data_IF_921741063445
#
_entry.id   IF_921741063445
#
_cell.length_a   1.000
_cell.length_b   1.000
_cell.length_c   1.000
_cell.angle_alpha   90.00
_cell.angle_beta   90.00
_cell.angle_gamma   90.00
#
_symmetry.space_group_name_H-M   'P 1'
#
loop_
_entity.id
_entity.type
_entity.pdbx_description
1 polymer ?
#
# COMPACT_ATOMS: atom_id res chain seq x y z
N UNK A 1 -12.59 -0.91 -11.14
CA UNK A 1 -12.64 -0.85 -9.62
C UNK A 1 -12.77 0.51 -9.42
N UNK A 2 -13.50 0.85 -8.28
CA UNK A 2 -13.44 2.48 -7.86
C UNK A 2 -12.95 2.63 -6.51
N UNK A 3 -11.62 3.70 -6.14
CA UNK A 3 -10.74 4.10 -5.11
C UNK A 3 -12.55 4.22 -3.83
N UNK A 4 -12.12 3.92 -2.71
CA UNK A 4 -12.34 4.47 -1.64
C UNK A 4 -12.54 6.08 -1.22
N UNK A 5 -12.95 6.84 -0.42
CA UNK A 5 -12.62 7.97 0.00
C UNK A 5 -11.30 8.12 0.33
N UNK A 6 -11.20 7.04 1.84
CA UNK A 6 -9.78 7.06 1.81
C UNK A 6 -8.19 6.53 1.06
N UNK A 7 -8.99 6.66 -0.21
CA UNK A 7 -8.01 6.05 -1.15
C UNK A 7 -8.37 6.95 -1.82
N UNK A 8 -8.87 8.13 -2.35
CA UNK A 8 -9.32 9.22 -2.92
C UNK A 8 -7.95 10.47 -2.32
N UNK A 9 -8.08 10.29 -0.74
CA UNK A 9 -7.48 11.05 0.08
C UNK A 9 -6.14 11.02 -0.35
N UNK A 10 -5.85 9.28 -0.09
CA UNK A 10 -3.82 9.47 -0.51
C UNK A 10 -3.68 9.53 -1.70
N UNK A 11 -4.29 9.60 -2.97
CA UNK A 11 -4.14 9.61 -4.34
C UNK A 11 -4.19 11.37 -4.64
N UNK A 12 -4.81 11.94 -3.17
CA UNK A 12 -4.84 13.83 -3.52
C UNK A 12 -3.73 13.83 -3.24
N UNK A 13 -2.88 13.39 -1.90
CA UNK A 13 -1.86 13.28 -1.59
C UNK A 13 -0.35 13.28 -2.30
N UNK A 14 -0.64 12.46 -2.88
CA UNK A 14 0.49 12.16 -3.60
C UNK A 14 0.45 13.10 -5.09
N UNK A 15 -0.61 12.90 -5.09
CA UNK A 15 -0.80 14.35 -6.60
C UNK A 15 0.24 15.90 -6.26
N UNK A 16 -0.38 16.19 -4.84
CA UNK A 16 -0.14 17.05 -4.28
C UNK A 16 1.43 17.21 -4.07
N UNK A 17 2.36 15.89 -3.45
CA UNK A 17 3.74 15.91 -3.47
C UNK A 17 3.90 16.24 -5.02
N UNK A 18 3.58 15.77 -5.74
CA UNK A 18 4.05 15.79 -7.33
C UNK A 18 4.52 14.63 -7.97
N UNK A 19 4.14 13.72 -7.32
CA UNK A 19 4.08 12.26 -8.15
C UNK A 19 3.38 12.10 -9.36
N UNK A 20 3.98 11.66 -10.29
CA UNK A 20 3.48 11.07 -11.59
C UNK A 20 1.93 10.17 -11.69
N UNK A 21 1.38 10.93 -12.48
CA UNK A 21 -0.60 10.41 -12.70
C UNK A 21 0.18 8.90 -13.15
N UNK A 22 0.73 8.55 -13.91
CA UNK A 22 0.72 6.90 -14.81
C UNK A 22 1.19 6.18 -13.06
N UNK A 23 2.52 6.56 -12.67
CA UNK A 23 3.36 6.12 -11.18
C UNK A 23 2.26 5.71 -10.50
N UNK A 24 1.19 6.66 -9.65
CA UNK A 24 0.08 6.08 -8.72
C UNK A 24 -1.26 5.32 -9.36
N UNK A 25 -1.24 5.79 -10.96
CA UNK A 25 -1.85 4.65 -11.46
C UNK A 25 -1.73 3.47 -11.37
N UNK A 26 -0.56 3.32 -11.64
CA UNK A 26 -0.17 1.60 -11.58
C UNK A 26 0.29 1.31 -9.85
N UNK A 27 0.30 2.32 -9.34
CA UNK A 27 0.69 1.62 -8.08
C UNK A 27 -0.79 1.32 -7.61
N UNK A 28 -1.75 2.36 -7.66
CA UNK A 28 -3.16 1.54 -7.38
C UNK A 28 -3.57 0.15 -8.12
N UNK A 29 -3.07 0.08 -9.24
CA UNK A 29 -3.65 -1.11 -10.24
C UNK A 29 -4.89 -0.77 -10.68
N UNK A 30 -5.34 1.07 -11.10
CA UNK A 30 -6.14 1.51 -11.94
C UNK A 30 -5.74 1.84 -12.88
N UNK A 31 -7.12 2.58 -13.99
CA UNK A 31 -7.39 3.20 -14.96
C UNK A 31 -6.80 4.65 -14.63
N UNK A 32 -5.50 5.33 -15.65
CA UNK A 32 -5.12 6.52 -15.17
C UNK A 32 -6.17 7.35 -15.58
N UNK A 33 -7.12 7.49 -16.13
CA UNK A 33 -8.28 8.40 -16.36
C UNK A 33 -8.76 8.91 -14.80
N UNK A 34 -9.02 7.71 -13.96
CA UNK A 34 -9.55 7.83 -12.75
C UNK A 34 -8.59 8.69 -11.94
N UNK A 35 -7.20 8.16 -12.06
CA UNK A 35 -6.19 9.72 -11.70
C UNK A 35 -6.80 10.84 -11.72
N UNK A 36 -6.78 10.77 -12.99
CA UNK A 36 -7.04 12.47 -13.82
C UNK A 36 -8.82 13.10 -13.34
N UNK A 37 -9.63 12.15 -13.07
CA UNK A 37 -10.58 12.70 -12.00
C UNK A 37 -10.19 13.06 -11.08
N UNK A 38 -9.57 12.47 -10.05
CA UNK A 38 -9.12 13.11 -9.08
C UNK A 38 -8.67 14.47 -8.92
N UNK A 39 -7.40 14.62 -10.05
CA UNK A 39 -6.44 15.63 -10.48
C UNK A 39 -7.12 16.54 -10.62
N UNK A 40 -8.40 16.89 -11.48
CA UNK A 40 -9.46 17.87 -11.66
C UNK A 40 -10.58 18.36 -10.90
N UNK A 41 -10.60 17.31 -9.88
CA UNK A 41 -11.79 17.42 -8.54
C UNK A 41 -13.39 16.98 -9.25
N UNK A 42 -12.79 16.42 -10.19
CA UNK A 42 -14.70 15.79 -10.75
C UNK A 42 -14.78 14.63 -10.07
N UNK A 43 -13.96 13.79 -9.48
CA UNK A 43 -14.26 12.93 -8.15
C UNK A 43 -13.38 13.25 -6.95
N UNK A 44 -14.25 13.19 -5.96
CA UNK A 44 -13.60 13.36 -4.40
C UNK A 44 -13.68 14.68 -4.07
N UNK A 45 -14.53 15.89 -5.23
CA UNK A 45 -13.62 17.28 -4.58
C UNK A 45 -13.69 17.94 -3.12
N UNK A 46 -14.90 16.71 -2.06
CA UNK A 46 -14.94 17.37 -0.76
C UNK A 46 -13.83 16.57 0.17
N UNK A 47 -13.14 15.09 -0.42
CA UNK A 47 -12.43 15.08 0.55
C UNK A 47 -11.19 15.25 0.34
N UNK A 48 -10.79 15.51 1.96
CA UNK A 48 -9.03 16.17 2.44
C UNK A 48 -8.29 15.22 1.71
N UNK A 49 -7.01 15.57 1.40
CA UNK A 49 -5.61 14.79 0.95
C UNK A 49 -4.93 13.95 2.44
N UNK A 50 -4.88 13.29 2.43
CA UNK A 50 -4.24 12.78 3.45
C UNK A 50 -2.48 13.07 3.89
N UNK A 51 -2.10 13.11 5.02
CA UNK A 51 -1.11 14.34 5.50
C UNK A 51 -0.15 13.66 5.21
N UNK A 52 1.48 13.73 4.81
CA UNK A 52 2.55 13.24 4.09
C UNK A 52 2.97 11.97 4.95
N UNK A 53 2.53 12.34 6.21
CA UNK A 53 2.81 10.84 6.72
C UNK A 53 1.74 9.49 6.67
N UNK A 54 1.27 9.73 6.58
CA UNK A 54 0.65 8.73 6.12
C UNK A 54 0.32 8.04 4.19
N UNK A 55 0.79 9.23 3.14
CA UNK A 55 1.73 8.57 2.27
C UNK A 55 2.35 7.04 2.03
N UNK A 56 2.13 6.48 0.95
CA UNK A 56 3.63 5.80 0.63
C UNK A 56 4.85 6.38 0.67
N UNK A 57 5.49 5.99 0.30
CA UNK A 57 6.79 6.79 -0.38
C UNK A 57 6.71 7.08 -1.17
N UNK A 58 7.64 7.96 -1.73
CA UNK A 58 7.79 9.08 -3.02
C UNK A 58 8.08 8.11 -4.44
N UNK A 59 7.41 7.86 -5.34
CA UNK A 59 7.41 7.10 -6.68
C UNK A 59 9.10 7.65 -7.15
N UNK A 60 9.49 7.00 -8.22
CA UNK A 60 8.51 6.08 -8.96
C UNK A 60 8.27 4.60 -8.03
N UNK A 61 6.70 4.06 -8.34
CA UNK A 61 6.43 3.20 -7.63
C UNK A 61 6.61 1.72 -8.41
N UNK A 62 7.89 0.86 -8.11
CA UNK A 62 8.59 -0.38 -8.33
C UNK A 62 7.28 -1.22 -8.97
N UNK A 63 6.07 -1.56 -7.97
CA UNK A 63 5.70 -2.38 -7.85
C UNK A 63 4.27 -1.81 -7.24
N UNK A 64 2.66 -2.67 -8.13
CA UNK A 64 1.64 -2.02 -7.02
C UNK A 64 1.68 -2.20 -5.65
N UNK A 65 0.61 -1.15 -5.09
CA UNK A 65 0.43 -1.82 -3.83
C UNK A 65 0.39 -3.29 -3.17
N UNK A 66 -0.23 -3.93 -4.13
CA UNK A 66 -1.18 -5.33 -4.13
C UNK A 66 0.09 -6.43 -3.59
N UNK A 67 0.95 -6.25 -4.58
CA UNK A 67 2.12 -6.64 -4.12
C UNK A 67 3.16 -6.33 -3.52
N UNK A 68 3.33 -5.32 -2.92
CA UNK A 68 4.06 -5.04 -1.80
C UNK A 68 3.30 -5.33 -0.78
N UNK A 69 2.06 -5.09 -0.29
CA UNK A 69 1.09 -5.65 0.44
C UNK A 69 1.37 -7.42 0.89
N UNK A 70 0.90 -8.49 -0.61
CA UNK A 70 1.57 -9.27 -0.52
C UNK A 70 2.54 -9.75 0.15
N UNK A 71 3.91 -9.45 -0.43
CA UNK A 71 5.48 -9.47 0.49
C UNK A 71 5.16 -9.71 1.82
N UNK A 72 4.14 -8.07 2.03
CA UNK A 72 5.09 -7.73 3.60
C UNK A 72 4.44 -8.88 4.42
N UNK A 73 3.07 -9.29 3.71
CA UNK A 73 2.01 -9.90 4.57
C UNK A 73 3.28 -11.66 4.18
N UNK A 74 3.29 -11.91 3.36
CA UNK A 74 4.30 -13.06 3.78
C UNK A 74 5.95 -13.26 4.34
N UNK A 75 6.26 -11.60 4.92
CA UNK A 75 7.33 -11.97 5.32
C UNK A 75 6.61 -12.09 6.95
N UNK A 76 5.91 -11.17 6.82
CA UNK A 76 5.59 -11.71 8.34
C UNK A 76 5.01 -13.23 8.91
N UNK A 77 4.48 -13.63 8.08
CA UNK A 77 3.89 -15.16 8.39
C UNK A 77 4.92 -15.85 8.06
N UNK A 78 6.36 -15.86 7.30
CA UNK A 78 7.40 -17.12 7.51
C UNK A 78 7.65 -16.48 8.88
N UNK A 79 8.18 -15.18 9.80
CA UNK A 79 8.53 -15.05 10.58
C UNK A 79 7.53 -15.78 11.55
N UNK A 80 6.53 -15.37 11.74
CA UNK A 80 5.54 -16.20 13.04
C UNK A 80 5.56 -17.68 12.80
N UNK A 81 5.76 -18.21 11.32
CA UNK A 81 6.07 -19.76 11.49
C UNK A 81 7.95 -20.10 11.86
N UNK A 82 8.35 -19.27 11.88
CA UNK A 82 10.01 -19.59 12.18
C UNK A 82 9.50 -19.43 13.92
N UNK A 83 8.97 -18.52 14.61
CA UNK A 83 9.10 -18.63 15.82
C UNK A 83 8.21 -20.06 16.18
N UNK A 84 7.05 -20.07 15.77
CA UNK A 84 6.55 -21.28 16.07
C UNK A 84 6.72 -22.78 16.09
N UNK A 85 8.38 -22.57 14.96
CA UNK A 85 8.69 -23.80 14.92
C UNK A 85 10.41 -24.22 16.19
N UNK A 86 10.66 -23.25 16.62
CA UNK A 86 11.62 -22.53 17.21
C UNK A 86 10.75 -23.44 18.52
N UNK A 87 9.67 -22.87 18.75
CA UNK A 87 8.70 -22.76 20.24
C UNK A 87 8.58 -25.01 19.88
N UNK A 88 8.38 -25.20 18.98
CA UNK A 88 8.33 -26.95 18.99
C UNK A 88 9.45 -27.39 19.15
N UNK A 89 10.68 -26.72 18.56
CA UNK A 89 11.89 -27.70 18.75
C UNK A 89 12.68 -27.50 20.31
N UNK A 90 11.89 -26.74 21.25
CA UNK A 90 12.42 -26.20 22.62
C UNK A 90 11.72 -27.06 23.18
N UNK A 91 10.42 -27.45 23.19
CA UNK A 91 9.39 -28.83 23.59
C UNK A 91 10.26 -29.94 23.35
N UNK A 92 10.21 -30.04 22.14
CA UNK A 92 10.74 -31.64 21.78
C UNK A 92 12.30 -31.84 21.99
N UNK A 93 12.78 -30.94 22.99
CA UNK A 93 14.60 -31.19 23.29
C UNK A 93 14.23 -32.22 24.56
N UNK A 94 14.95 -33.54 24.65
CA UNK A 94 15.08 -34.38 25.16
C UNK A 94 15.79 -33.81 27.01
N UNK A 95 14.50 -33.71 27.69
CA UNK A 95 15.11 -33.31 29.33
C UNK A 95 16.20 -34.44 29.31
N UNK A 96 17.69 -34.01 29.12
CA UNK A 96 19.01 -34.61 29.96
C UNK A 96 18.34 -35.22 31.25
#
# INVERSE_FOLDING_TARGET
MALNDGEIAIVKGILLRGDRQHDIAAYFGINGGRIAEISTGQTGSSITASPAEDLPPAGPYMAGRSALRARDTLIALRDLIQDAINDIDLYEKPKD
#
